data_IF_198487353169
#
_entry.id   IF_198487353169
#
_cell.length_a   1.000
_cell.length_b   1.000
_cell.length_c   1.000
_cell.angle_alpha   90.00
_cell.angle_beta   90.00
_cell.angle_gamma   90.00
#
_symmetry.space_group_name_H-M   'P 1'
#
loop_
_entity.id
_entity.type
_entity.pdbx_description
1 polymer ?
#
# COMPACT_ATOMS: atom_id res chain seq x y z
N UNK A 1 -30.73 0.53 19.18
CA UNK A 1 -30.20 2.00 17.63
C UNK A 1 -28.81 2.17 18.60
N UNK A 2 -27.88 1.08 18.30
CA UNK A 2 -26.59 1.07 19.42
C UNK A 2 -25.41 1.29 18.63
N UNK A 3 -24.33 1.52 18.93
CA UNK A 3 -23.02 2.07 19.18
C UNK A 3 -22.44 1.84 17.86
N UNK A 4 -22.48 0.16 17.04
CA UNK A 4 -22.49 -0.22 15.85
C UNK A 4 -22.21 0.67 14.61
N UNK A 5 -23.38 1.22 14.28
CA UNK A 5 -23.46 2.49 13.51
C UNK A 5 -22.75 3.56 12.98
N UNK A 6 -21.42 3.85 14.05
CA UNK A 6 -20.81 4.85 14.02
C UNK A 6 -19.52 4.70 13.30
N UNK A 7 -18.81 3.18 12.98
CA UNK A 7 -17.68 3.09 12.66
C UNK A 7 -17.61 2.84 11.19
N UNK A 8 -18.70 3.27 10.02
CA UNK A 8 -18.71 3.32 8.74
C UNK A 8 -18.62 3.81 8.07
N UNK A 9 -17.61 4.92 8.42
CA UNK A 9 -17.44 6.50 7.56
C UNK A 9 -15.81 6.38 7.99
N UNK A 10 -14.76 5.53 7.90
CA UNK A 10 -13.70 6.06 7.98
C UNK A 10 -12.87 5.81 6.53
N UNK A 11 -13.24 7.03 5.80
CA UNK A 11 -12.42 6.95 4.49
C UNK A 11 -10.86 6.39 4.83
N UNK A 12 -10.05 5.55 4.06
CA UNK A 12 -8.59 5.19 3.95
C UNK A 12 -8.01 6.64 3.53
N UNK A 13 -7.59 7.39 4.52
CA UNK A 13 -6.25 8.44 4.61
C UNK A 13 -5.59 7.75 4.88
N UNK A 14 -4.75 7.28 4.72
CA UNK A 14 -3.27 7.06 4.91
C UNK A 14 -2.66 8.49 5.32
N UNK A 15 -2.94 8.81 6.38
CA UNK A 15 -2.04 10.05 7.25
C UNK A 15 -0.98 9.50 7.82
N UNK A 16 0.37 9.87 7.51
CA UNK A 16 1.39 9.65 8.10
C UNK A 16 1.03 10.08 9.38
N UNK A 17 0.78 9.36 10.12
CA UNK A 17 0.91 9.96 11.90
C UNK A 17 2.60 10.27 12.43
N UNK A 18 2.70 11.44 12.03
CA UNK A 18 4.00 12.35 12.28
C UNK A 18 3.20 12.86 14.22
N UNK A 19 4.26 11.74 14.79
CA UNK A 19 4.36 12.19 16.43
C UNK A 19 5.25 13.36 16.54
N UNK A 20 5.25 14.38 16.67
CA UNK A 20 5.91 15.42 17.87
C UNK A 20 5.68 15.03 18.85
N UNK A 21 6.52 14.26 19.20
CA UNK A 21 6.38 13.89 20.81
C UNK A 21 8.32 14.94 21.16
N UNK A 22 8.52 16.05 21.21
CA UNK A 22 9.38 16.55 22.04
C UNK A 22 9.70 15.96 23.36
N UNK A 23 10.81 14.72 23.52
CA UNK A 23 11.28 14.14 24.66
C UNK A 23 12.45 14.17 24.52
N UNK A 24 13.79 14.82 24.99
CA UNK A 24 15.36 14.32 24.72
C UNK A 24 15.12 13.63 26.06
N UNK A 25 15.01 12.42 25.51
CA UNK A 25 15.10 11.29 26.44
C UNK A 25 16.36 10.72 25.31
N UNK A 26 17.43 9.98 26.31
CA UNK A 26 18.35 9.57 25.59
C UNK A 26 18.01 8.82 24.34
N UNK A 27 18.40 8.60 23.31
CA UNK A 27 18.15 7.31 21.92
C UNK A 27 17.82 6.06 22.50
N UNK A 28 17.22 5.30 23.11
CA UNK A 28 17.14 4.15 23.37
C UNK A 28 17.46 3.49 21.93
N UNK A 29 18.57 3.11 22.05
CA UNK A 29 18.85 1.50 21.18
C UNK A 29 17.79 1.03 20.81
N UNK A 30 16.98 0.91 19.22
CA UNK A 30 15.92 0.12 19.02
C UNK A 30 16.42 -1.12 19.37
N UNK A 31 15.50 -1.77 20.36
CA UNK A 31 16.00 -2.90 21.04
C UNK A 31 15.56 -3.88 20.42
N UNK A 32 16.36 -5.50 19.98
CA UNK A 32 15.80 -6.15 19.21
C UNK A 32 14.66 -6.68 19.53
N UNK A 33 13.53 -6.64 18.82
CA UNK A 33 12.54 -6.91 19.00
C UNK A 33 11.94 -8.14 18.00
N UNK A 34 10.77 -8.77 18.10
CA UNK A 34 10.29 -9.79 17.32
C UNK A 34 8.87 -8.70 17.64
N UNK A 35 8.15 -8.68 15.95
CA UNK A 35 7.23 -8.06 15.69
C UNK A 35 5.97 -9.16 15.37
N UNK A 36 4.65 -8.73 15.61
CA UNK A 36 4.05 -10.17 15.00
C UNK A 36 2.73 -9.34 14.08
N UNK A 37 2.71 -10.05 12.90
CA UNK A 37 1.62 -9.48 12.16
C UNK A 37 0.37 -10.64 11.65
N UNK A 38 -0.18 -10.28 12.02
CA UNK A 38 -1.94 -11.23 12.43
C UNK A 38 -2.94 -9.81 11.99
N UNK A 39 -4.06 -10.35 11.61
CA UNK A 39 -5.51 -9.91 11.07
C UNK A 39 -5.46 -8.85 12.73
N UNK A 40 -5.67 -7.88 12.56
CA UNK A 40 -6.17 -6.95 13.47
C UNK A 40 -7.72 -7.10 13.98
N UNK A 41 -8.81 -7.44 12.52
CA UNK A 41 -9.69 -7.96 12.75
C UNK A 41 -10.11 -9.13 11.69
N UNK A 42 -10.94 -9.66 12.40
CA UNK A 42 -11.39 -10.92 11.55
C UNK A 42 -13.10 -11.15 12.05
N UNK A 43 -13.67 -11.36 10.61
CA UNK A 43 -15.38 -11.49 11.01
C UNK A 43 -15.16 -13.01 10.76
N UNK A 44 -15.92 -13.73 11.59
CA UNK A 44 -16.22 -15.24 11.59
C UNK A 44 -17.16 -15.13 10.75
N UNK A 45 -17.84 -15.50 9.54
CA UNK A 45 -18.82 -16.03 8.68
C UNK A 45 -20.03 -17.11 9.84
N UNK A 46 -21.12 -16.89 10.45
CA UNK A 46 -22.37 -17.21 11.06
C UNK A 46 -22.35 -18.72 10.05
N UNK A 47 -23.18 -19.35 10.62
CA UNK A 47 -23.48 -20.30 10.25
C UNK A 47 -24.21 -20.57 8.63
N UNK A 48 -23.81 -21.61 7.68
CA UNK A 48 -25.19 -21.67 6.62
C UNK A 48 -26.53 -22.10 7.10
N UNK A 49 -27.45 -22.14 6.21
CA UNK A 49 -28.66 -22.64 6.20
C UNK A 49 -28.64 -23.85 6.77
N UNK A 50 -27.87 -24.92 6.25
CA UNK A 50 -27.52 -26.53 6.65
C UNK A 50 -27.18 -26.67 8.03
N UNK A 51 -26.51 -25.64 8.80
CA UNK A 51 -25.89 -25.70 10.22
C UNK A 51 -24.72 -25.67 9.71
N UNK A 52 -23.64 -25.31 8.59
CA UNK A 52 -22.62 -26.01 8.63
C UNK A 52 -21.90 -24.45 9.33
N UNK A 53 -20.77 -24.53 9.64
CA UNK A 53 -19.56 -22.97 9.59
C UNK A 53 -18.66 -23.62 8.84
N UNK A 54 -18.38 -21.89 8.11
CA UNK A 54 -17.20 -21.71 7.28
C UNK A 54 -15.86 -21.73 8.30
N UNK A 55 -14.91 -22.09 7.88
CA UNK A 55 -13.58 -22.04 8.31
C UNK A 55 -12.92 -20.89 7.75
N UNK A 56 -12.39 -19.80 8.48
CA UNK A 56 -11.79 -18.50 8.33
C UNK A 56 -9.91 -19.07 8.21
N UNK A 57 -9.39 -18.66 7.83
CA UNK A 57 -7.57 -18.94 7.95
C UNK A 57 -6.92 -17.73 8.18
N UNK A 58 -6.42 -17.58 9.12
CA UNK A 58 -5.83 -16.79 9.82
C UNK A 58 -4.12 -16.70 9.58
N UNK A 59 -3.17 -16.08 9.36
CA UNK A 59 -1.99 -16.05 8.53
C UNK A 59 -1.25 -15.19 9.94
N UNK A 60 -0.27 -15.81 10.43
CA UNK A 60 0.56 -15.29 11.64
C UNK A 60 1.75 -15.28 11.18
N UNK A 61 2.69 -13.62 10.66
CA UNK A 61 3.78 -13.70 10.54
C UNK A 61 4.69 -13.13 11.67
N UNK A 62 5.70 -13.64 12.19
CA UNK A 62 6.92 -12.99 13.15
C UNK A 62 7.79 -12.08 12.32
N UNK A 63 8.24 -11.10 12.17
CA UNK A 63 8.77 -10.16 11.98
C UNK A 63 10.19 -9.78 12.72
N UNK A 64 11.51 -8.85 12.22
CA UNK A 64 12.16 -8.36 13.45
C UNK A 64 12.52 -6.82 12.99
N UNK A 65 12.57 -5.87 13.90
CA UNK A 65 13.13 -4.31 13.56
C UNK A 65 14.72 -4.21 13.05
N UNK A 66 15.20 -5.41 12.94
CA UNK A 66 17.00 -4.80 12.85
C UNK A 66 17.40 -6.00 12.23
N UNK A 67 18.19 -5.66 10.93
CA UNK A 67 18.84 -5.78 9.14
C UNK A 67 19.80 -6.82 9.94
N UNK A 68 20.75 -6.34 10.95
CA UNK A 68 21.92 -7.35 11.09
C UNK A 68 21.37 -8.53 11.98
N UNK A 69 22.46 -9.54 11.72
CA UNK A 69 22.11 -10.74 12.39
C UNK A 69 21.35 -12.05 11.79
N UNK A 70 21.09 -12.84 12.20
CA UNK A 70 20.24 -14.30 12.21
C UNK A 70 19.52 -14.32 13.57
N UNK A 71 18.04 -14.24 13.20
CA UNK A 71 17.33 -14.37 14.36
C UNK A 71 17.39 -16.03 14.67
N UNK A 72 17.22 -16.60 16.09
CA UNK A 72 16.91 -18.45 16.12
C UNK A 72 15.83 -18.97 15.61
N UNK A 73 15.51 -20.12 15.77
CA UNK A 73 13.88 -20.51 15.27
C UNK A 73 13.57 -20.61 16.44
N UNK A 74 12.09 -20.03 16.78
CA UNK A 74 11.68 -19.56 17.93
C UNK A 74 10.11 -20.32 17.87
N UNK A 75 9.27 -19.88 19.14
CA UNK A 75 7.76 -19.93 19.27
C UNK A 75 6.64 -19.25 19.54
N UNK A 76 5.56 -19.31 18.82
CA UNK A 76 4.49 -17.96 18.35
C UNK A 76 3.89 -18.68 19.73
N UNK A 77 3.41 -18.45 20.47
CA UNK A 77 1.97 -18.45 21.43
C UNK A 77 0.41 -18.08 21.08
N UNK A 78 -0.31 -18.78 20.56
CA UNK A 78 -1.46 -18.03 20.67
C UNK A 78 -2.60 -18.43 21.19
N UNK A 79 -3.70 -17.41 21.48
CA UNK A 79 -4.13 -17.89 22.59
C UNK A 79 -6.01 -17.19 22.47
N UNK A 80 -6.89 -18.54 22.37
CA UNK A 80 -8.16 -17.87 21.61
C UNK A 80 -8.87 -18.19 22.77
N UNK A 81 -8.55 -18.00 24.03
CA UNK A 81 -9.64 -18.13 25.26
C UNK A 81 -10.73 -17.33 24.93
N UNK A 82 -10.55 -15.84 24.86
CA UNK A 82 -11.64 -15.00 25.01
C UNK A 82 -12.68 -15.68 23.51
N UNK A 83 -12.53 -16.27 22.53
CA UNK A 83 -13.50 -16.46 21.41
C UNK A 83 -13.80 -17.86 22.07
N UNK A 84 -13.42 -18.52 22.69
CA UNK A 84 -13.57 -20.00 22.73
C UNK A 84 -15.40 -20.11 23.12
N UNK A 85 -16.23 -19.21 23.40
CA UNK A 85 -17.59 -19.26 23.80
C UNK A 85 -18.65 -19.18 22.49
N UNK A 86 -17.63 -18.99 21.22
CA UNK A 86 -18.13 -18.85 20.24
C UNK A 86 -17.37 -19.02 19.11
N UNK A 87 -16.40 -19.46 18.96
CA UNK A 87 -15.38 -20.12 17.98
C UNK A 87 -15.09 -21.11 18.32
N UNK A 88 -14.31 -21.54 17.22
CA UNK A 88 -13.57 -22.89 17.64
C UNK A 88 -12.34 -23.02 16.46
N UNK A 89 -11.53 -23.50 17.18
CA UNK A 89 -10.03 -22.94 16.68
C UNK A 89 -9.46 -24.40 16.09
N UNK A 90 -8.98 -24.62 15.09
CA UNK A 90 -7.80 -25.54 14.05
C UNK A 90 -6.50 -25.37 14.03
N UNK A 91 -5.64 -25.94 14.53
CA UNK A 91 -4.38 -26.00 14.84
C UNK A 91 -3.70 -26.88 13.71
N UNK A 92 -2.39 -25.67 13.03
CA UNK A 92 -1.78 -26.55 11.98
C UNK A 92 -0.62 -27.29 12.64
N UNK A 93 0.03 -27.99 11.96
CA UNK A 93 0.79 -29.36 12.34
C UNK A 93 2.13 -28.95 12.79
N UNK A 94 2.36 -27.81 12.40
CA UNK A 94 3.77 -26.97 13.56
C UNK A 94 3.38 -26.65 15.07
N UNK A 95 1.95 -26.03 14.85
CA UNK A 95 1.51 -26.12 16.34
C UNK A 95 1.20 -27.19 17.46
N UNK A 96 1.55 -27.15 19.10
CA UNK A 96 1.21 -28.26 19.81
C UNK A 96 0.23 -27.47 20.69
N UNK A 97 -0.78 -28.07 20.66
CA UNK A 97 -1.86 -27.48 21.81
C UNK A 97 -1.45 -27.80 23.23
N UNK A 98 -1.61 -26.90 23.97
CA UNK A 98 -1.66 -26.87 25.00
C UNK A 98 -2.38 -26.96 25.83
N UNK A 99 -3.91 -26.70 25.46
CA UNK A 99 -5.21 -26.74 26.12
C UNK A 99 -5.67 -26.33 24.78
N UNK A 100 -7.40 -26.40 24.99
CA UNK A 100 -8.33 -26.58 23.85
C UNK A 100 -8.23 -24.77 23.34
N UNK A 101 -7.76 -23.88 23.61
CA UNK A 101 -7.74 -22.53 23.20
C UNK A 101 -6.34 -22.05 23.67
N UNK A 102 -5.28 -22.84 23.50
CA UNK A 102 -3.83 -22.17 23.69
C UNK A 102 -3.20 -23.03 22.67
N UNK A 103 -1.86 -22.87 22.00
CA UNK A 103 -0.96 -23.59 21.48
C UNK A 103 0.31 -22.42 21.34
N UNK A 104 1.33 -23.60 21.17
CA UNK A 104 2.75 -22.79 20.66
C UNK A 104 2.82 -23.48 19.16
N UNK A 105 3.66 -22.70 18.12
CA UNK A 105 3.47 -22.70 17.07
C UNK A 105 5.02 -22.61 16.89
N UNK A 106 5.80 -23.61 16.30
CA UNK A 106 7.29 -23.60 16.33
C UNK A 106 7.27 -22.49 14.40
N UNK A 107 8.50 -21.91 14.59
CA UNK A 107 8.83 -21.31 13.20
C UNK A 107 10.30 -21.08 12.78
N UNK A 108 10.71 -21.28 12.32
CA UNK A 108 11.93 -21.51 11.44
C UNK A 108 12.85 -20.29 11.68
N UNK A 109 14.10 -20.17 11.32
CA UNK A 109 14.91 -19.07 11.91
C UNK A 109 14.90 -18.37 10.65
N UNK A 110 15.10 -16.75 11.23
CA UNK A 110 15.65 -15.80 9.85
C UNK A 110 17.14 -15.35 9.39
N UNK A 111 17.12 -15.54 8.74
CA UNK A 111 18.46 -15.59 8.30
C UNK A 111 18.67 -13.94 8.09
N UNK A 112 19.69 -13.77 8.18
CA UNK A 112 20.63 -11.77 7.72
C UNK A 112 19.69 -11.97 6.44
N UNK A 113 18.99 -10.33 6.00
CA UNK A 113 18.22 -10.37 5.07
C UNK A 113 16.95 -10.47 4.43
N UNK A 114 16.31 -11.77 5.67
CA UNK A 114 15.09 -12.11 6.09
C UNK A 114 14.47 -11.27 6.87
N UNK A 115 13.15 -10.95 6.48
CA UNK A 115 12.17 -9.39 7.11
C UNK A 115 11.57 -10.00 8.30
N UNK A 116 11.08 -11.01 7.68
CA UNK A 116 9.78 -11.83 8.06
C UNK A 116 9.91 -13.33 8.02
N UNK A 117 9.04 -14.22 9.25
CA UNK A 117 8.71 -15.96 8.59
C UNK A 117 7.36 -15.77 8.71
N UNK A 118 6.33 -16.69 7.88
CA UNK A 118 5.09 -17.46 8.52
C UNK A 118 5.31 -17.94 9.57
N UNK A 119 4.46 -17.55 10.84
CA UNK A 119 4.89 -18.57 12.15
C UNK A 119 4.24 -19.72 12.23
N UNK A 120 2.82 -19.45 11.84
CA UNK A 120 1.35 -20.31 11.62
C UNK A 120 0.35 -19.52 10.63
N UNK A 121 -0.53 -20.69 10.05
CA UNK A 121 -1.85 -20.61 9.45
C UNK A 121 -2.69 -21.71 10.13
N UNK A 122 -3.65 -20.84 11.12
CA UNK A 122 -4.30 -21.56 11.83
C UNK A 122 -6.02 -21.06 11.01
N UNK A 123 -7.02 -22.36 11.16
CA UNK A 123 -8.42 -21.92 11.15
C UNK A 123 -9.24 -21.74 12.16
N UNK A 124 -10.41 -20.45 12.40
CA UNK A 124 -11.21 -20.07 13.10
C UNK A 124 -12.41 -20.50 12.61
N UNK A 125 -13.80 -21.12 13.20
CA UNK A 125 -15.17 -21.25 13.23
C UNK A 125 -16.11 -20.90 13.97
N UNK A 126 -17.18 -20.05 13.90
CA UNK A 126 -17.97 -20.10 14.42
C UNK A 126 -18.72 -21.45 14.99
N UNK A 127 -19.04 -21.00 15.72
CA UNK A 127 -20.05 -22.27 17.00
C UNK A 127 -21.25 -22.08 16.21
N UNK A 128 -21.73 -23.40 16.49
CA UNK A 128 -23.62 -23.56 15.74
C UNK A 128 -23.94 -22.80 17.26
N UNK A 129 -25.11 -21.64 16.47
CA UNK A 129 -26.25 -21.12 17.31
C UNK A 129 -24.83 -19.43 17.72
N UNK A 130 -23.85 -19.04 17.51
CA UNK A 130 -23.12 -18.31 17.89
C UNK A 130 -23.84 -16.71 17.96
N UNK A 131 -23.89 -16.16 18.58
CA UNK A 131 -24.80 -14.91 18.31
C UNK A 131 -24.01 -13.78 17.75
N UNK A 132 -24.52 -13.24 16.42
CA UNK A 132 -23.28 -12.21 15.26
C UNK A 132 -23.17 -10.93 16.39
N UNK A 133 -23.32 -10.84 17.17
CA UNK A 133 -22.72 -9.84 17.86
C UNK A 133 -21.69 -10.21 19.34
N UNK A 134 -21.55 -11.51 18.89
CA UNK A 134 -20.12 -11.81 19.29
C UNK A 134 -18.89 -11.21 19.66
N UNK A 135 -18.21 -11.18 20.43
CA UNK A 135 -16.72 -10.62 19.75
C UNK A 135 -15.72 -11.01 21.32
N UNK A 136 -14.52 -11.26 20.72
CA UNK A 136 -13.37 -11.16 21.42
C UNK A 136 -11.92 -11.30 20.74
N UNK A 137 -10.80 -11.04 21.68
CA UNK A 137 -9.50 -10.93 21.35
C UNK A 137 -8.92 -12.09 20.89
N UNK A 138 -7.96 -12.68 20.18
CA UNK A 138 -6.91 -13.80 19.82
C UNK A 138 -5.61 -12.76 20.34
N UNK A 139 -5.17 -13.44 21.29
CA UNK A 139 -4.00 -13.23 21.71
C UNK A 139 -2.62 -13.92 21.33
N UNK A 140 -1.19 -12.69 20.93
CA UNK A 140 -0.32 -13.49 20.40
C UNK A 140 1.40 -13.14 21.26
N UNK A 141 1.70 -14.21 21.58
CA UNK A 141 3.02 -13.63 21.67
C UNK A 141 4.84 -14.93 21.10
N UNK A 142 5.56 -14.09 21.03
CA UNK A 142 6.51 -14.79 20.37
C UNK A 142 7.97 -15.17 21.05
N UNK A 143 8.61 -15.42 21.27
CA UNK A 143 9.99 -15.99 21.27
C UNK A 143 10.98 -16.47 20.57
N UNK A 144 12.44 -16.04 20.73
CA UNK A 144 13.51 -16.47 19.62
C UNK A 144 14.74 -16.45 20.13
N UNK A 145 15.37 -16.93 21.05
CA UNK A 145 16.55 -16.76 22.19
C UNK A 145 15.90 -15.89 22.98
N UNK A 146 16.98 -14.57 23.10
CA UNK A 146 16.30 -13.65 24.28
C UNK A 146 15.28 -12.77 23.80
N UNK A 147 15.39 -12.72 22.40
CA UNK A 147 14.06 -11.60 21.87
C UNK A 147 12.55 -12.29 22.21
N UNK A 148 11.84 -11.03 22.43
CA UNK A 148 10.03 -11.24 22.81
C UNK A 148 9.79 -10.64 21.98
N UNK A 149 8.27 -11.00 21.64
CA UNK A 149 7.54 -10.15 20.78
C UNK A 149 6.77 -8.86 21.23
N UNK A 150 6.40 -7.71 20.23
CA UNK A 150 5.35 -6.89 20.64
C UNK A 150 3.98 -6.78 19.32
N UNK A 151 2.94 -7.13 20.02
CA UNK A 151 1.96 -7.36 19.51
C UNK A 151 0.69 -6.87 19.82
N UNK A 152 -0.31 -6.58 19.12
CA UNK A 152 -1.55 -6.15 19.93
C UNK A 152 -2.15 -7.26 19.53
N UNK A 153 -3.35 -7.41 19.95
CA UNK A 153 -4.03 -8.44 20.29
C UNK A 153 -5.27 -8.10 18.80
N UNK A 154 -5.30 -9.27 17.67
CA UNK A 154 -6.49 -9.58 16.97
C UNK A 154 -7.84 -9.41 17.50
N UNK A 155 -8.70 -8.75 17.27
CA UNK A 155 -10.36 -8.80 17.23
C UNK A 155 -11.10 -9.74 16.62
N UNK A 156 -11.88 -11.04 17.13
CA UNK A 156 -12.20 -11.64 16.43
C UNK A 156 -14.18 -11.53 16.76
N UNK A 157 -15.11 -11.82 15.56
CA UNK A 157 -16.08 -11.79 15.85
C UNK A 157 -16.93 -12.23 15.02
N UNK A 158 -18.39 -12.48 14.86
CA UNK A 158 -19.31 -13.35 14.20
C UNK A 158 -20.23 -12.18 13.94
N UNK A 159 -19.92 -12.68 12.31
CA UNK A 159 -21.00 -11.80 11.11
C UNK A 159 -21.85 -12.57 10.29
N UNK A 160 -23.33 -12.39 10.23
CA UNK A 160 -23.86 -12.64 8.76
C UNK A 160 -23.98 -11.81 7.73
N UNK A 161 -23.63 -12.42 6.55
CA UNK A 161 -23.06 -11.74 5.35
C UNK A 161 -22.61 -12.34 4.24
N UNK A 162 -22.53 -11.31 3.14
CA UNK A 162 -21.27 -12.10 2.01
C UNK A 162 -19.92 -11.36 2.46
N UNK A 163 -19.19 -12.10 1.91
CA UNK A 163 -17.79 -12.00 2.51
C UNK A 163 -17.26 -11.86 1.63
N UNK A 164 -16.95 -10.83 0.41
CA UNK A 164 -16.38 -10.76 -1.05
C UNK A 164 -14.97 -10.35 -1.18
N UNK A 165 -14.29 -11.15 -1.38
CA UNK A 165 -12.60 -11.38 -1.42
C UNK A 165 -11.94 -11.08 -2.92
N UNK A 166 -11.08 -10.32 -3.28
CA UNK A 166 -10.42 -10.80 -4.24
C UNK A 166 -8.58 -11.38 -4.21
N UNK A 167 -8.52 -12.55 -5.22
CA UNK A 167 -7.74 -13.41 -4.94
C UNK A 167 -6.15 -12.46 -5.48
N UNK A 168 -5.03 -12.91 -4.72
CA UNK A 168 -3.39 -12.07 -5.24
C UNK A 168 -3.59 -12.19 -6.39
N UNK A 169 -3.16 -11.06 -7.43
CA UNK A 169 -2.97 -11.07 -8.51
C UNK A 169 -1.12 -10.95 -8.44
N UNK A 170 -0.64 -12.34 -9.61
CA UNK A 170 1.39 -11.86 -9.47
C UNK A 170 1.27 -10.25 -10.03
N UNK A 171 2.62 -9.62 -9.34
CA UNK A 171 3.16 -8.63 -9.91
C UNK A 171 3.86 -9.26 -11.31
N UNK A 172 3.57 -8.19 -12.36
CA UNK A 172 3.74 -8.77 -13.89
C UNK A 172 5.18 -7.85 -14.36
N UNK A 173 6.38 -8.07 -14.78
CA UNK A 173 7.86 -7.58 -14.97
C UNK A 173 7.82 -8.13 -16.54
N UNK A 174 8.75 -7.04 -16.68
CA UNK A 174 9.34 -6.90 -18.27
C UNK A 174 8.17 -6.76 -19.06
N UNK A 175 7.18 -6.18 -18.91
CA UNK A 175 6.01 -5.71 -20.14
C UNK A 175 6.72 -5.33 -21.04
N UNK A 176 5.99 -5.77 -22.36
CA UNK A 176 6.72 -4.43 -23.94
C UNK A 176 5.66 -3.45 -23.83
N UNK A 177 6.10 -2.65 -23.96
CA UNK A 177 5.87 -1.10 -23.99
C UNK A 177 4.64 -0.87 -25.16
N UNK A 178 3.61 -0.86 -25.72
CA UNK A 178 2.79 -0.79 -26.60
C UNK A 178 2.15 -2.17 -26.86
N UNK A 179 2.01 -3.04 -26.02
CA UNK A 179 1.14 -4.33 -26.25
C UNK A 179 0.08 -4.48 -24.77
N UNK A 180 -0.41 -5.42 -25.08
CA UNK A 180 -1.62 -5.85 -24.09
C UNK A 180 -1.08 -6.64 -23.47
N UNK A 181 -1.43 -6.85 -21.93
CA UNK A 181 -1.88 -7.78 -20.89
C UNK A 181 -2.97 -7.68 -19.71
N UNK A 182 -3.23 -8.51 -19.24
CA UNK A 182 -4.26 -8.93 -18.81
C UNK A 182 -4.02 -9.02 -16.84
N UNK A 183 -4.28 -8.62 -16.16
CA UNK A 183 -5.03 -8.96 -14.79
C UNK A 183 -5.66 -10.01 -14.26
N UNK A 184 -5.56 -10.99 -13.91
CA UNK A 184 -6.78 -11.90 -13.65
C UNK A 184 -6.55 -12.73 -12.31
N UNK A 185 -7.50 -12.64 -11.62
CA UNK A 185 -8.43 -12.48 -10.36
C UNK A 185 -9.60 -13.83 -10.25
N UNK A 186 -9.75 -13.94 -8.70
CA UNK A 186 -10.71 -14.41 -8.48
C UNK A 186 -11.41 -14.10 -7.65
N UNK A 187 -12.64 -13.57 -8.02
CA UNK A 187 -13.80 -13.08 -6.80
C UNK A 187 -14.47 -14.35 -6.18
N UNK A 188 -14.47 -14.32 -4.95
CA UNK A 188 -15.02 -14.95 -4.31
C UNK A 188 -16.12 -14.54 -3.10
N UNK A 189 -16.85 -15.45 -2.64
CA UNK A 189 -17.89 -14.60 -1.51
C UNK A 189 -17.53 -16.25 -0.44
N UNK A 190 -16.58 -15.80 0.51
CA UNK A 190 -16.51 -16.74 1.92
C UNK A 190 -17.86 -16.47 3.07
N UNK A 191 -18.40 -15.54 3.07
CA UNK A 191 -19.49 -15.47 3.79
C UNK A 191 -20.47 -16.42 4.01
N UNK A 192 -21.40 -16.17 4.70
CA UNK A 192 -23.02 -17.33 4.71
C UNK A 192 -23.88 -16.91 3.89
N UNK A 193 -23.95 -15.53 3.65
CA UNK A 193 -25.16 -14.75 2.53
C UNK A 193 -24.75 -14.72 1.30
N UNK A 194 -25.80 -14.91 0.15
CA UNK A 194 -25.23 -14.08 -1.26
C UNK A 194 -24.82 -12.91 -1.18
N UNK A 195 -23.99 -12.26 -2.15
CA UNK A 195 -24.60 -10.73 -2.80
C UNK A 195 -24.76 -11.51 -4.19
N UNK A 196 -26.08 -10.28 -4.17
CA UNK A 196 -27.03 -10.59 -5.33
C UNK A 196 -26.17 -9.78 -6.31
N UNK A 197 -25.44 -9.46 -6.29
CA UNK A 197 -24.88 -7.59 -6.81
C UNK A 197 -23.77 -7.24 -6.28
N UNK A 198 -22.66 -7.24 -7.20
CA UNK A 198 -21.60 -6.64 -6.99
C UNK A 198 -20.82 -5.40 -7.34
N UNK A 199 -19.96 -4.39 -6.92
CA UNK A 199 -19.60 -2.82 -6.97
C UNK A 199 -18.25 -3.35 -7.12
N UNK A 200 -17.75 -3.40 -8.24
CA UNK A 200 -16.18 -3.58 -8.98
C UNK A 200 -15.52 -2.35 -9.23
N UNK A 201 -14.41 -2.28 -8.29
CA UNK A 201 -13.65 -0.20 -8.76
C UNK A 201 -12.52 -1.02 -9.21
N UNK A 202 -11.85 -0.18 -9.72
CA UNK A 202 -10.73 -0.57 -10.52
C UNK A 202 -9.98 1.01 -10.91
N UNK A 203 -8.51 0.91 -10.70
CA UNK A 203 -8.13 2.31 -10.99
C UNK A 203 -6.60 1.81 -11.47
N UNK A 204 -7.02 2.43 -12.79
CA UNK A 204 -5.66 1.58 -13.58
C UNK A 204 -4.22 3.07 -13.65
N UNK A 205 -3.42 3.00 -13.70
CA UNK A 205 -2.38 4.77 -13.72
C UNK A 205 -2.19 4.33 -14.84
N UNK A 206 -1.43 6.10 -15.09
CA UNK A 206 -1.55 6.46 -16.49
C UNK A 206 -0.88 5.79 -17.43
N UNK A 207 0.47 4.72 -17.50
CA UNK A 207 1.05 4.03 -18.30
C UNK A 207 -0.28 2.77 -18.60
N UNK A 208 -1.22 2.56 -18.13
CA UNK A 208 -2.69 1.48 -18.57
C UNK A 208 -3.89 2.07 -18.89
N UNK A 209 -4.31 1.35 -19.96
CA UNK A 209 -5.45 1.95 -20.78
C UNK A 209 -6.40 0.74 -20.59
N UNK A 210 -7.50 0.55 -20.20
CA UNK A 210 -8.97 -0.24 -20.66
C UNK A 210 -8.54 -0.63 -22.19
N UNK A 211 -8.45 -1.51 -22.24
CA UNK A 211 -8.63 -2.38 -23.80
C UNK A 211 -10.22 -1.91 -24.11
N UNK A 212 -11.06 -1.98 -23.81
CA UNK A 212 -12.49 -2.10 -23.64
C UNK A 212 -12.92 -1.53 -22.90
N UNK A 213 -14.10 -0.88 -22.93
CA UNK A 213 -15.23 -0.17 -21.59
C UNK A 213 -16.63 -0.72 -22.10
N UNK A 214 -16.70 -1.43 -20.95
CA UNK A 214 -17.67 -2.33 -20.36
C UNK A 214 -19.15 -2.00 -20.51
N UNK A 215 -19.90 -1.97 -21.14
CA UNK A 215 -21.22 -1.03 -20.82
C UNK A 215 -21.98 -1.19 -19.39
N UNK A 216 -21.73 -2.18 -18.44
CA UNK A 216 -22.13 -2.02 -17.00
C UNK A 216 -21.00 -1.32 -16.19
N UNK A 217 -20.22 -0.65 -16.67
CA UNK A 217 -18.91 -0.14 -16.35
C UNK A 217 -19.35 1.96 -17.03
N UNK A 218 -18.94 2.36 -15.36
CA UNK A 218 -18.28 3.94 -16.09
C UNK A 218 -16.85 4.16 -15.66
N UNK A 219 -16.52 5.11 -16.26
CA UNK A 219 -15.25 5.37 -16.58
C UNK A 219 -15.03 6.63 -16.40
N UNK A 220 -13.41 7.08 -15.33
CA UNK A 220 -13.58 8.57 -15.27
C UNK A 220 -11.55 8.33 -15.23
N UNK A 221 -11.66 9.69 -16.12
CA UNK A 221 -10.07 10.36 -16.17
C UNK A 221 -9.81 10.66 -15.25
N UNK A 222 -8.19 10.70 -14.61
CA UNK A 222 -8.00 11.77 -14.07
C UNK A 222 -6.21 12.08 -13.65
N UNK A 223 -5.68 12.81 -13.06
CA UNK A 223 -4.37 13.14 -13.19
C UNK A 223 -3.46 12.33 -13.14
N UNK A 224 -3.64 11.05 -12.58
CA UNK A 224 -2.85 9.85 -12.55
C UNK A 224 -2.94 8.59 -12.89
N UNK A 225 -4.18 8.59 -13.94
CA UNK A 225 -4.70 7.38 -14.09
C UNK A 225 -6.34 6.99 -14.80
N UNK A 226 -6.86 6.06 -14.55
CA UNK A 226 -8.10 6.12 -15.01
C UNK A 226 -8.90 4.96 -14.65
N UNK A 227 -9.76 5.62 -14.00
CA UNK A 227 -10.87 4.63 -12.63
C UNK A 227 -11.91 4.16 -13.85
N UNK A 228 -12.34 2.65 -12.97
CA UNK A 228 -13.85 2.33 -13.82
C UNK A 228 -14.45 1.75 -12.53
N UNK A 229 -15.72 2.15 -12.64
CA UNK A 229 -16.89 1.35 -11.69
C UNK A 229 -17.35 0.46 -12.33
N UNK A 230 -17.99 -0.67 -12.00
CA UNK A 230 -18.81 -1.48 -12.56
C UNK A 230 -19.79 -2.24 -11.47
N UNK A 231 -21.07 -2.03 -12.25
CA UNK A 231 -22.08 -3.10 -11.64
C UNK A 231 -22.20 -4.62 -12.44
N UNK A 232 -21.59 -5.47 -11.19
CA UNK A 232 -21.78 -7.17 -12.05
C UNK A 232 -23.65 -7.33 -11.46
N UNK A 233 -24.16 -8.25 -12.36
CA UNK A 233 -25.05 -8.23 -12.04
C UNK A 233 -25.60 -9.44 -11.38
N UNK A 234 -24.32 -10.72 -11.93
CA UNK A 234 -24.39 -12.01 -11.15
C UNK A 234 -24.60 -12.11 -10.04
N UNK A 235 -24.85 -12.90 -9.23
CA UNK A 235 -25.04 -13.08 -8.00
C UNK A 235 -24.06 -14.23 -7.52
N UNK A 236 -23.54 -13.94 -6.37
CA UNK A 236 -22.04 -14.52 -6.09
C UNK A 236 -22.53 -15.16 -4.80
N UNK A 237 -23.34 -16.59 -5.01
CA UNK A 237 -23.33 -17.30 -3.64
C UNK A 237 -22.22 -17.59 -3.11
N UNK A 238 -22.21 -17.83 -1.56
CA UNK A 238 -21.69 -18.49 -0.69
C UNK A 238 -21.06 -19.64 -1.03
N UNK A 239 -19.29 -19.88 -0.57
CA UNK A 239 -18.48 -20.72 -1.31
C UNK A 239 -18.35 -20.39 -3.15
N UNK A 240 -19.18 -19.85 -3.67
CA UNK A 240 -18.69 -19.65 -5.01
C UNK A 240 -17.46 -18.92 -5.17
N UNK A 241 -16.93 -19.00 -6.66
CA UNK A 241 -15.83 -18.03 -7.37
C UNK A 241 -16.23 -17.96 -8.28
N UNK A 242 -15.67 -17.07 -8.77
CA UNK A 242 -15.69 -16.50 -10.17
C UNK A 242 -13.81 -16.06 -11.25
N UNK A 243 -13.71 -16.21 -12.14
CA UNK A 243 -12.94 -15.96 -12.85
C UNK A 243 -12.97 -14.26 -13.09
N UNK A 244 -12.04 -13.11 -12.69
CA UNK A 244 -12.48 -11.83 -13.13
C UNK A 244 -10.88 -11.89 -14.18
N UNK A 245 -11.21 -11.26 -15.44
CA UNK A 245 -10.34 -10.71 -16.16
C UNK A 245 -10.36 -9.41 -16.98
N UNK A 246 -9.23 -8.48 -16.56
CA UNK A 246 -9.26 -7.14 -17.08
C UNK A 246 -8.09 -6.88 -17.89
N UNK A 247 -8.55 -6.75 -19.21
CA UNK A 247 -7.28 -6.98 -20.38
C UNK A 247 -7.02 -5.09 -20.53
N UNK A 248 -5.93 -4.77 -20.07
CA UNK A 248 -5.05 -3.58 -20.44
C UNK A 248 -4.23 -3.37 -21.63
N UNK A 249 -4.43 -2.31 -22.06
CA UNK A 249 -3.06 -2.03 -23.33
C UNK A 249 -1.86 -1.25 -21.94
N UNK A 250 -0.72 -1.43 -22.16
CA UNK A 250 0.34 -1.17 -21.92
C UNK A 250 1.20 -0.15 -22.66
N UNK A 251 0.99 1.48 -22.56
CA UNK A 251 1.36 2.39 -23.18
C UNK A 251 3.02 2.29 -23.73
N UNK A 252 3.17 3.42 -24.51
CA UNK A 252 4.36 3.20 -24.98
C UNK A 252 5.31 4.33 -23.62
N UNK A 253 4.84 4.41 -22.66
CA UNK A 253 5.29 5.92 -21.61
C UNK A 253 5.20 4.97 -20.48
N UNK A 254 4.59 3.55 -20.27
CA UNK A 254 4.33 3.05 -19.11
C UNK A 254 5.77 2.60 -18.21
N UNK A 255 6.09 2.74 -17.34
CA UNK A 255 7.29 2.42 -16.40
C UNK A 255 6.72 1.20 -15.09
N UNK A 256 6.28 1.91 -14.39
CA UNK A 256 6.23 1.00 -12.96
C UNK A 256 4.59 1.14 -12.64
N UNK A 257 3.45 0.91 -13.31
CA UNK A 257 2.79 1.27 -13.02
C UNK A 257 1.75 0.70 -11.90
N UNK A 258 0.62 0.67 -11.56
CA UNK A 258 -0.28 0.68 -10.23
C UNK A 258 -1.56 0.14 -11.30
N UNK A 259 -2.24 -1.35 -10.87
CA UNK A 259 -3.52 -1.68 -11.03
C UNK A 259 -4.11 -2.29 -9.99
N UNK A 260 -5.06 -1.28 -9.04
CA UNK A 260 -5.93 -1.43 -8.27
C UNK A 260 -7.46 -1.91 -8.32
N UNK A 261 -7.95 -2.59 -7.46
CA UNK A 261 -9.26 -3.38 -8.07
C UNK A 261 -9.67 -3.34 -6.34
N UNK A 262 -10.71 -3.33 -6.42
CA UNK A 262 -11.44 -3.69 -5.19
C UNK A 262 -12.99 -4.03 -4.94
N UNK A 263 -13.60 -4.93 -4.16
CA UNK A 263 -14.89 -5.34 -4.35
C UNK A 263 -15.72 -5.02 -3.34
N UNK A 264 -16.99 -5.05 -3.67
CA UNK A 264 -18.51 -4.54 -2.73
C UNK A 264 -19.55 -5.02 -2.77
N UNK A 265 -20.64 -5.88 -2.00
CA UNK A 265 -21.48 -5.86 -2.46
C UNK A 265 -22.01 -4.95 -2.82
N UNK A 266 -22.86 -4.71 -3.66
CA UNK A 266 -23.65 -3.22 -4.57
C UNK A 266 -25.11 -2.90 -3.61
N UNK A 267 -24.63 -1.37 -3.51
CA UNK A 267 -25.89 -0.84 -3.14
C UNK A 267 -26.08 0.47 -3.57
N UNK A 268 -27.18 1.04 -4.02
CA UNK A 268 -27.23 2.38 -4.55
C UNK A 268 -26.77 3.55 -3.61
N UNK A 269 -26.05 3.34 -2.57
CA UNK A 269 -25.48 4.14 -1.44
C UNK A 269 -23.84 3.93 -1.84
N UNK A 270 -23.74 2.70 -1.98
CA UNK A 270 -22.30 2.24 -2.19
C UNK A 270 -21.85 2.92 -3.20
N UNK A 271 -22.64 2.87 -4.47
CA UNK A 271 -22.43 3.09 -6.01
C UNK A 271 -22.17 4.48 -5.76
N UNK A 272 -23.06 5.63 -4.94
CA UNK A 272 -23.14 6.85 -5.27
C UNK A 272 -21.99 7.30 -4.23
N UNK A 273 -21.49 6.61 -3.13
CA UNK A 273 -20.33 6.82 -2.58
C UNK A 273 -18.78 6.66 -3.35
N UNK A 274 -19.23 5.64 -4.12
CA UNK A 274 -18.11 5.30 -5.22
C UNK A 274 -17.71 6.45 -6.06
N UNK A 275 -18.97 7.15 -6.65
CA UNK A 275 -18.82 8.34 -7.74
C UNK A 275 -18.58 9.16 -7.29
N UNK A 276 -18.82 9.38 -6.25
CA UNK A 276 -18.25 10.80 -5.22
C UNK A 276 -18.84 11.83 -5.90
N UNK A 277 -18.51 13.08 -6.17
CA UNK A 277 -18.83 14.21 -6.72
C UNK A 277 -18.20 14.58 -8.70
N UNK A 278 -17.51 13.28 -9.25
CA UNK A 278 -16.76 12.87 -9.75
C UNK A 278 -17.61 13.04 -11.34
N UNK A 279 -17.47 13.63 -12.27
CA UNK A 279 -17.92 13.05 -13.40
C UNK A 279 -17.44 11.56 -14.18
N UNK A 280 -18.63 11.07 -14.28
CA UNK A 280 -18.50 9.15 -15.03
C UNK A 280 -18.77 9.50 -16.49
N UNK A 281 -18.56 8.49 -17.22
CA UNK A 281 -18.77 8.73 -18.55
C UNK A 281 -19.26 6.56 -18.28
N UNK A 282 -19.96 6.34 -19.42
CA UNK A 282 -20.72 4.89 -19.41
C UNK A 282 -19.76 4.34 -20.42
N UNK A 283 -19.38 3.31 -20.16
CA UNK A 283 -18.97 2.68 -21.43
C UNK A 283 -19.91 1.73 -22.20
N UNK A 284 -19.27 1.57 -23.54
CA UNK A 284 -20.32 1.15 -24.70
C UNK A 284 -20.24 -0.56 -25.66
N UNK A 285 -19.18 -1.12 -24.69
CA UNK A 285 -18.60 -2.49 -25.21
C UNK A 285 -19.51 -3.42 -24.46
N UNK A 286 -19.38 -4.38 -24.67
CA UNK A 286 -19.76 -5.92 -24.48
C UNK A 286 -19.98 -5.49 -22.65
N UNK A 287 -20.78 -5.86 -21.83
CA UNK A 287 -21.07 -6.36 -20.53
C UNK A 287 -19.68 -6.88 -20.05
N UNK A 288 -19.19 -6.87 -18.79
CA UNK A 288 -17.96 -7.67 -18.03
C UNK A 288 -18.85 -8.38 -17.28
N UNK A 289 -18.71 -9.61 -18.02
CA UNK A 289 -19.26 -10.41 -17.04
C UNK A 289 -18.60 -11.63 -16.44
N UNK A 290 -18.96 -12.10 -14.90
CA UNK A 290 -18.50 -13.06 -14.13
C UNK A 290 -18.68 -14.87 -15.17
N UNK A 291 -17.21 -15.12 -15.19
CA UNK A 291 -17.38 -16.41 -15.35
C UNK A 291 -17.69 -17.97 -14.32
N UNK A 292 -18.81 -18.10 -14.19
CA UNK A 292 -19.45 -18.84 -13.33
C UNK A 292 -18.22 -20.51 -13.56
N UNK A 293 -17.96 -20.50 -12.15
CA UNK A 293 -17.48 -22.18 -11.70
C UNK A 293 -19.38 -22.42 -11.09
N UNK A 294 -19.80 -23.75 -11.70
CA UNK A 294 -21.38 -24.09 -11.25
C UNK A 294 -21.99 -24.04 -9.81
N UNK A 295 -22.80 -23.31 -9.98
CA UNK A 295 -24.38 -23.00 -8.67
C UNK A 295 -24.35 -22.68 -7.75
N UNK A 296 -25.65 -21.35 -7.79
CA UNK A 296 -25.75 -20.95 -6.66
C UNK A 296 -27.06 -20.24 -7.01
N UNK A 297 -27.71 -19.73 -5.65
CA UNK A 297 -29.18 -18.98 -5.73
C UNK A 297 -29.39 -18.03 -4.74
N UNK A 298 -29.96 -17.08 -5.06
CA UNK A 298 -29.71 -15.52 -4.41
C UNK A 298 -30.88 -15.51 -3.80
N UNK A 299 -30.31 -14.53 -2.53
CA UNK A 299 -30.79 -13.85 -1.30
C UNK A 299 -30.79 -12.50 -0.75
N UNK A 300 -31.27 -11.73 -0.20
CA UNK A 300 -31.09 -10.00 -0.49
C UNK A 300 -29.80 -9.50 0.16
N UNK A 301 -29.50 -8.68 -0.83
CA UNK A 301 -28.37 -7.62 -0.67
C UNK A 301 -28.31 -7.26 1.60
N UNK A 302 -27.15 -7.90 1.56
CA UNK A 302 -26.76 -7.84 3.12
C UNK A 302 -25.19 -6.85 3.13
N UNK A 303 -24.10 -5.88 3.81
CA UNK A 303 -23.24 -5.89 4.04
C UNK A 303 -22.12 -6.57 3.90
N UNK A 304 -21.14 -6.80 3.48
CA UNK A 304 -19.72 -7.45 2.96
C UNK A 304 -19.57 -7.55 5.19
N UNK A 305 -19.01 -8.57 5.02
CA UNK A 305 -18.63 -9.20 7.01
C UNK A 305 -17.25 -8.76 7.09
N UNK A 306 -16.66 -9.29 6.13
CA UNK A 306 -14.91 -8.88 5.74
C UNK A 306 -14.20 -7.64 4.93
N UNK A 307 -14.63 -6.11 5.23
CA UNK A 307 -14.09 -5.50 3.86
C UNK A 307 -11.97 -5.29 3.91
N UNK A 308 -11.90 -6.32 4.66
CA UNK A 308 -10.39 -6.36 4.09
C UNK A 308 -9.54 -7.18 3.01
N UNK A 309 -9.94 -8.32 2.88
CA UNK A 309 -9.81 -8.72 1.36
C UNK A 309 -10.02 -8.51 0.11
N UNK A 310 -11.05 -7.52 0.28
CA UNK A 310 -11.78 -6.82 -0.70
C UNK A 310 -10.99 -6.17 -1.95
N UNK A 311 -9.66 -5.65 -1.50
CA UNK A 311 -8.66 -5.22 -2.19
C UNK A 311 -7.42 -5.81 -2.51
N UNK A 312 -7.37 -5.49 -3.78
CA UNK A 312 -6.05 -6.14 -4.17
C UNK A 312 -5.01 -4.91 -5.10
N UNK A 313 -3.71 -4.96 -5.18
CA UNK A 313 -2.56 -4.29 -5.93
C UNK A 313 -1.98 -4.54 -6.26
N UNK A 314 -2.29 -4.88 -8.00
CA UNK A 314 -1.00 -5.11 -8.89
C UNK A 314 0.30 -4.46 -9.74
N UNK A 315 1.47 -4.69 -9.47
CA UNK A 315 2.75 -3.40 -9.88
C UNK A 315 2.68 -4.89 -11.59
N UNK A 316 2.65 -3.81 -12.40
CA UNK A 316 3.26 -3.85 -13.78
C UNK A 316 4.34 -3.24 -14.33
N UNK A 317 5.15 -3.51 -14.44
CA UNK A 317 6.45 -2.93 -14.51
C UNK A 317 7.00 -2.83 -16.04
N UNK A 318 6.46 -2.37 -16.78
CA UNK A 318 7.41 -2.09 -18.40
C UNK A 318 8.80 -2.07 -18.72
N UNK A 319 9.73 -2.75 -19.72
CA UNK A 319 10.60 -2.78 -19.88
C UNK A 319 11.14 -1.10 -20.54
N UNK A 320 11.04 0.00 -20.07
CA UNK A 320 11.26 1.35 -20.22
C UNK A 320 12.10 2.30 -19.03
N UNK A 321 12.41 3.41 -19.84
CA UNK A 321 13.54 3.96 -18.73
C UNK A 321 12.79 5.83 -18.55
N UNK A 322 13.44 5.85 -17.39
CA UNK A 322 12.95 7.62 -17.24
C UNK A 322 14.32 7.95 -16.83
N UNK A 323 15.09 9.10 -17.28
CA UNK A 323 16.13 9.74 -17.47
C UNK A 323 15.89 11.10 -16.63
N UNK A 324 16.90 10.92 -15.45
CA UNK A 324 16.29 12.25 -14.76
C UNK A 324 17.32 12.91 -14.25
N UNK A 325 17.94 14.08 -14.96
CA UNK A 325 18.61 15.06 -15.10
C UNK A 325 18.44 16.33 -14.07
N UNK A 326 19.34 16.84 -13.36
CA UNK A 326 19.53 17.65 -12.84
C UNK A 326 19.93 18.87 -13.37
N UNK A 327 19.27 19.96 -13.38
CA UNK A 327 19.56 21.43 -13.27
C UNK A 327 20.22 22.39 -12.08
N UNK A 328 21.45 22.97 -12.19
CA UNK A 328 21.23 23.61 -10.88
C UNK A 328 21.13 25.27 -11.26
N UNK A 329 21.66 26.38 -10.56
CA UNK A 329 21.93 27.73 -10.97
C UNK A 329 22.84 28.41 -11.07
N UNK A 330 23.08 29.04 -11.20
CA UNK A 330 24.56 30.39 -11.08
C UNK A 330 23.77 31.68 -10.55
N UNK A 331 23.91 32.17 -9.27
CA UNK A 331 23.89 33.28 -8.98
C UNK A 331 24.53 34.13 -8.62
N UNK A 332 24.25 36.00 -8.41
CA UNK A 332 25.36 36.82 -8.03
C UNK A 332 24.38 37.57 -7.29
N UNK A 333 25.15 38.03 -6.26
CA UNK A 333 24.60 39.30 -5.16
C UNK A 333 25.88 40.15 -4.10
N UNK A 334 25.56 40.74 -3.48
CA UNK A 334 26.65 41.68 -2.35
C UNK A 334 26.23 40.50 -1.22
N UNK A 335 27.64 41.08 -0.35
CA UNK A 335 26.59 40.61 0.90
C UNK A 335 25.23 41.26 1.74
N UNK A 336 24.66 40.64 2.19
CA UNK A 336 23.56 41.13 2.59
C UNK A 336 22.06 40.81 1.74
N UNK A 337 22.53 40.71 -0.11
CA UNK A 337 21.24 40.41 -0.67
C UNK A 337 20.44 38.98 -0.25
N UNK A 338 19.61 38.68 -0.29
CA UNK A 338 19.16 37.40 -0.73
C UNK A 338 18.72 37.09 -2.64
N UNK A 339 19.50 36.11 -3.06
CA UNK A 339 18.98 35.56 -4.46
C UNK A 339 18.43 34.31 -4.18
N UNK A 340 17.80 34.07 -5.40
CA UNK A 340 17.24 32.65 -5.42
C UNK A 340 17.59 31.55 -6.17
N UNK A 341 18.38 30.43 -5.68
CA UNK A 341 19.16 29.40 -6.59
C UNK A 341 17.75 28.60 -7.04
N UNK A 342 17.71 28.47 -8.74
CA UNK A 342 17.11 26.94 -9.14
C UNK A 342 17.98 26.00 -9.11
N UNK A 343 16.91 24.47 -8.46
CA UNK A 343 17.03 23.52 -8.88
C UNK A 343 16.21 22.58 -9.30
N UNK A 344 16.35 22.60 -10.82
CA UNK A 344 15.12 21.79 -11.64
C UNK A 344 15.74 19.91 -12.09
N UNK A 345 14.56 19.38 -11.78
CA UNK A 345 14.63 17.58 -11.97
C UNK A 345 13.81 17.61 -13.30
N UNK A 346 14.36 17.21 -14.04
CA UNK A 346 14.08 16.78 -15.52
C UNK A 346 13.96 15.33 -15.70
N UNK A 347 12.45 14.99 -16.07
CA UNK A 347 12.77 13.52 -17.15
C UNK A 347 12.50 13.77 -18.46
N UNK A 348 14.06 13.27 -18.80
CA UNK A 348 14.16 12.89 -20.18
C UNK A 348 14.11 11.77 -20.26
N UNK A 349 13.79 10.64 -20.24
CA UNK A 349 13.33 9.45 -20.66
C UNK A 349 11.74 9.64 -21.14
N UNK A 350 11.61 8.13 -22.02
CA UNK A 350 10.51 8.19 -22.86
C UNK A 350 9.28 7.94 -22.33
N UNK A 351 9.56 7.32 -20.62
CA UNK A 351 8.24 7.28 -19.90
C UNK A 351 8.10 7.87 -19.07
N UNK A 352 6.80 8.13 -18.45
CA UNK A 352 5.98 8.71 -17.50
C UNK A 352 6.52 8.32 -16.28
N UNK A 353 6.94 8.90 -14.84
CA UNK A 353 6.95 8.18 -13.58
C UNK A 353 5.54 8.60 -13.13
N UNK A 354 4.76 7.70 -13.18
CA UNK A 354 3.30 7.76 -12.50
C UNK A 354 3.28 7.37 -11.05
N UNK A 355 3.79 6.93 -10.55
CA UNK A 355 4.22 5.56 -8.95
C UNK A 355 5.76 5.07 -9.34
N UNK A 356 5.66 5.16 -7.99
CA UNK A 356 6.85 4.33 -7.64
C UNK A 356 6.63 3.63 -6.17
N UNK A 357 4.96 3.73 -6.39
CA UNK A 357 4.69 2.70 -4.96
C UNK A 357 4.74 3.60 -3.42
N UNK A 358 3.92 3.62 -2.48
CA UNK A 358 3.43 3.52 -1.33
C UNK A 358 3.39 5.14 -1.00
N UNK A 359 3.14 6.24 -2.48
CA UNK A 359 2.97 7.64 -2.51
C UNK A 359 4.87 8.66 -2.36
N UNK A 360 5.66 7.19 -2.36
CA UNK A 360 7.18 7.80 -3.36
C UNK A 360 7.09 9.30 -3.99
N UNK A 361 8.02 10.26 -3.13
CA UNK A 361 8.36 11.38 -4.53
C UNK A 361 9.62 10.66 -6.16
N UNK A 362 8.79 11.08 -6.75
CA UNK A 362 9.62 10.90 -8.05
C UNK A 362 11.54 11.10 -7.82
N UNK A 363 11.53 12.14 -7.08
CA UNK A 363 13.31 12.16 -6.60
C UNK A 363 13.17 13.02 -5.51
N UNK A 364 13.72 12.68 -4.23
CA UNK A 364 14.30 13.74 -3.28
C UNK A 364 15.81 14.51 -3.83
N UNK A 365 15.94 15.70 -3.89
CA UNK A 365 17.05 16.17 -3.75
C UNK A 365 18.18 16.64 -2.51
N UNK A 366 18.76 16.48 -2.50
CA UNK A 366 19.84 17.00 -0.98
C UNK A 366 20.83 18.42 -1.63
N UNK A 367 20.75 18.86 -1.00
CA UNK A 367 22.02 20.04 -0.87
C UNK A 367 22.70 20.44 0.24
N UNK A 368 23.28 21.54 0.47
CA UNK A 368 23.94 21.95 1.25
C UNK A 368 23.84 23.69 0.83
N UNK A 369 24.11 24.52 2.04
CA UNK A 369 24.21 25.98 2.08
C UNK A 369 25.77 25.85 0.87
N UNK A 370 25.84 27.07 -0.16
CA UNK A 370 26.90 27.28 -1.00
C UNK A 370 27.78 28.11 0.28
N UNK A 371 29.30 28.07 0.55
CA UNK A 371 29.82 28.60 1.47
C UNK A 371 30.04 30.41 1.14
N UNK A 372 29.60 30.74 2.98
CA UNK A 372 29.40 32.37 2.61
C UNK A 372 28.02 32.76 2.41
N UNK A 373 26.86 31.35 2.95
CA UNK A 373 25.38 31.81 2.57
C UNK A 373 24.56 31.16 3.50
N UNK A 374 23.22 31.38 3.58
CA UNK A 374 22.45 30.93 4.38
C UNK A 374 20.85 30.47 3.14
N UNK A 375 20.41 29.16 3.63
CA UNK A 375 19.26 28.83 3.00
C UNK A 375 18.29 29.53 3.72
N UNK A 376 17.10 30.29 3.30
CA UNK A 376 16.07 30.93 3.98
C UNK A 376 14.89 30.07 4.15
N UNK A 377 13.32 30.55 3.72
CA UNK A 377 12.64 29.47 4.54
C UNK A 377 12.36 28.89 3.16
N UNK A 378 12.37 27.90 3.31
CA UNK A 378 11.73 26.74 2.28
C UNK A 378 10.51 25.83 2.10
N UNK A 379 9.61 25.92 1.45
CA UNK A 379 8.23 25.34 1.63
C UNK A 379 8.24 24.23 2.22
N UNK A 380 7.79 24.05 3.62
CA UNK A 380 7.63 22.87 4.43
C UNK A 380 6.76 21.61 4.00
N UNK A 381 5.99 21.92 3.63
CA UNK A 381 5.36 20.78 2.58
C UNK A 381 5.85 19.73 1.70
N UNK A 382 7.20 19.98 1.44
CA UNK A 382 7.98 19.48 0.55
C UNK A 382 9.32 19.31 0.48
N UNK A 383 10.09 20.45 1.73
CA UNK A 383 11.29 20.36 2.16
C UNK A 383 11.14 20.22 3.53
N UNK A 384 13.45 19.99 3.78
CA UNK A 384 13.25 20.10 5.11
C UNK A 384 14.39 19.98 5.54
N UNK A 385 15.05 19.68 6.87
CA UNK A 385 16.39 20.21 6.86
C UNK A 385 16.84 18.60 8.10
N UNK A 386 17.75 18.00 7.73
CA UNK A 386 18.29 16.87 8.48
C UNK A 386 18.25 17.04 10.03
N UNK A 387 17.57 16.93 10.96
CA UNK A 387 18.16 16.83 12.32
C UNK A 387 18.94 15.68 13.12
N UNK A 388 19.59 14.72 12.01
CA UNK A 388 20.68 13.48 12.87
C UNK A 388 22.03 13.90 13.25
N UNK A 389 22.24 15.14 12.90
CA UNK A 389 23.74 15.45 13.97
C UNK A 389 24.71 15.10 12.83
N UNK A 390 24.32 14.37 11.99
CA UNK A 390 25.16 14.21 10.97
C UNK A 390 25.92 15.22 9.80
N UNK A 391 24.92 15.83 9.74
CA UNK A 391 25.04 16.87 8.69
C UNK A 391 23.94 18.34 8.77
N UNK A 392 23.89 19.07 9.66
CA UNK A 392 23.30 19.87 10.27
C UNK A 392 22.70 21.04 9.10
N UNK A 393 23.54 20.99 8.26
CA UNK A 393 23.40 21.94 6.99
C UNK A 393 22.94 21.24 5.77
N UNK A 394 22.37 20.38 5.61
CA UNK A 394 21.80 19.35 4.59
C UNK A 394 20.09 20.01 4.47
N UNK A 395 19.90 20.32 3.37
CA UNK A 395 18.46 20.51 3.71
C UNK A 395 17.68 19.33 1.80
N UNK A 396 16.73 18.76 2.01
CA UNK A 396 16.12 17.70 1.21
C UNK A 396 14.91 18.52 1.18
N UNK A 397 14.31 18.19 -0.15
CA UNK A 397 13.51 18.58 -1.43
C UNK A 397 12.92 17.46 -2.04
N UNK A 398 11.69 17.25 -2.01
CA UNK A 398 10.86 16.05 -2.78
C UNK A 398 10.21 16.74 -3.66
N UNK A 399 10.43 16.14 -5.08
CA UNK A 399 9.56 16.28 -5.66
C UNK A 399 8.31 15.84 -6.05
N UNK A 400 6.80 16.16 -6.79
CA UNK A 400 5.66 15.34 -6.72
C UNK A 400 5.81 14.08 -7.00
N UNK A 401 4.79 12.86 -6.54
CA UNK A 401 4.73 11.61 -7.14
C UNK A 401 4.57 11.09 -8.69
N UNK A 402 4.68 12.24 -9.17
CA UNK A 402 4.66 12.22 -10.76
C UNK A 402 5.51 12.83 -11.27
N UNK A 403 5.77 12.86 -12.42
CA UNK A 403 6.46 13.43 -13.39
C UNK A 403 6.55 12.66 -14.80
N UNK A 404 5.50 13.74 -16.32
CA UNK A 404 5.50 13.40 -17.00
C UNK A 404 6.84 13.14 -17.99
N UNK A 405 7.07 12.26 -18.93
CA UNK A 405 8.00 12.30 -19.81
C UNK A 405 8.12 13.96 -20.33
N UNK A 406 9.87 14.30 -20.92
CA UNK A 406 10.00 15.53 -21.12
C UNK A 406 9.36 17.01 -20.02
N UNK A 407 8.66 16.41 -18.99
CA UNK A 407 8.08 17.59 -17.64
C UNK A 407 9.62 17.83 -17.25
N UNK A 408 9.64 18.73 -16.21
CA UNK A 408 10.25 19.01 -15.23
C UNK A 408 9.57 19.82 -14.11
N UNK A 409 9.93 20.01 -12.94
CA UNK A 409 9.78 20.36 -11.60
C UNK A 409 11.13 21.11 -10.90
N UNK A 410 11.18 22.31 -10.71
CA UNK A 410 11.81 23.32 -10.01
C UNK A 410 11.31 23.82 -8.84
N UNK A 411 12.43 23.43 -7.88
CA UNK A 411 12.31 23.85 -6.62
C UNK A 411 13.30 25.54 -6.69
N UNK A 412 12.47 26.43 -5.91
CA UNK A 412 13.42 27.90 -5.76
C UNK A 412 13.86 27.99 -4.23
N UNK A 413 14.83 28.01 -4.15
CA UNK A 413 15.81 28.11 -3.22
C UNK A 413 16.35 29.52 -2.80
N UNK A 414 16.38 30.31 -1.98
CA UNK A 414 16.46 31.57 -1.34
C UNK A 414 17.76 31.47 -0.74
N UNK A 415 18.79 32.09 -1.27
CA UNK A 415 20.00 31.81 -0.34
C UNK A 415 20.37 33.71 -0.02
N UNK A 416 20.31 34.16 1.21
CA UNK A 416 20.51 34.98 1.77
C UNK A 416 22.57 34.96 1.73
N UNK A 417 23.15 36.05 0.91
CA UNK A 417 24.69 35.93 0.80
C UNK A 417 25.14 36.82 2.30
N UNK A 418 25.79 35.99 3.17
CA UNK A 418 26.19 36.29 4.86
C UNK A 418 27.30 37.06 4.28
N UNK A 419 28.89 36.76 3.50
CA UNK A 419 29.81 36.93 2.85
C UNK A 419 30.06 37.09 1.44
N UNK A 420 30.41 38.02 0.66
CA UNK A 420 31.08 37.19 -1.13
C UNK A 420 31.76 36.12 -0.76
N UNK A 421 31.95 34.70 -0.97
CA UNK A 421 32.85 34.03 -1.65
C UNK A 421 32.96 33.58 -3.10
N UNK A 422 33.91 34.18 -3.75
CA UNK A 422 34.06 34.49 -5.16
C UNK A 422 34.08 32.70 -5.80
N UNK A 423 33.08 32.39 -6.34
CA UNK A 423 32.86 31.03 -7.19
C UNK A 423 32.75 29.99 -6.21
N UNK A 424 31.87 30.51 -4.88
CA UNK A 424 31.37 29.11 -4.20
C UNK A 424 29.83 28.08 -4.93
N UNK A 425 30.11 27.09 -4.62
CA UNK A 425 29.98 25.99 -4.80
C UNK A 425 29.17 25.08 -3.60
N UNK A 426 28.26 24.25 -4.29
CA UNK A 426 27.38 23.24 -3.92
C UNK A 426 26.69 22.52 -4.46
N UNK A 427 27.41 21.06 -4.35
CA UNK A 427 26.67 19.91 -5.03
C UNK A 427 25.37 20.02 -4.72
N UNK A 428 23.95 19.41 -5.48
CA UNK A 428 23.18 18.66 -5.76
C UNK A 428 23.37 17.16 -6.21
N UNK A 429 22.67 16.55 -5.22
CA UNK A 429 22.24 15.20 -5.62
C UNK A 429 20.98 14.48 -5.52
N UNK A 430 20.47 13.41 -6.29
CA UNK A 430 19.46 12.78 -5.97
C UNK A 430 19.48 11.81 -4.93
N UNK A 431 18.54 11.90 -3.70
CA UNK A 431 18.92 10.27 -3.06
C UNK A 431 18.31 9.34 -3.57
N UNK A 432 18.64 7.94 -2.82
CA UNK A 432 18.85 6.70 -2.99
C UNK A 432 18.02 5.95 -1.59
N UNK A 433 17.08 6.50 -1.40
CA UNK A 433 16.83 6.34 0.12
C UNK A 433 16.13 4.81 0.18
N UNK A 434 15.74 4.20 -0.82
CA UNK A 434 15.11 2.91 -1.27
C UNK A 434 15.17 2.14 -2.00
N UNK A 435 16.04 1.45 -2.76
CA UNK A 435 16.58 0.48 -3.87
C UNK A 435 15.62 -0.15 -4.94
N UNK A 436 14.40 -0.55 -3.75
CA UNK A 436 13.60 -1.16 -4.68
C UNK A 436 12.10 0.05 -5.47
N UNK A 437 12.07 0.98 -4.67
CA UNK A 437 11.27 2.18 -5.03
C UNK A 437 11.96 3.28 -5.21
N UNK A 438 12.93 3.07 -5.64
CA UNK A 438 13.58 4.23 -6.01
C UNK A 438 13.44 4.30 -8.09
N UNK A 439 13.47 5.19 -8.22
CA UNK A 439 13.51 6.12 -10.01
C UNK A 439 15.04 5.66 -10.35
N UNK A 440 16.08 5.41 -9.61
CA UNK A 440 17.64 5.22 -10.01
C UNK A 440 17.79 3.63 -10.73
N UNK A 441 16.75 3.21 -10.48
CA UNK A 441 16.24 1.48 -11.19
C UNK A 441 15.88 1.43 -13.16
N UNK A 442 15.47 2.64 -12.79
CA UNK A 442 14.70 2.99 -14.51
C UNK A 442 15.89 3.99 -15.09
N UNK A 443 16.36 4.77 -14.72
CA UNK A 443 17.70 5.77 -14.63
C UNK A 443 18.99 5.41 -15.48
N UNK A 444 18.61 5.12 -16.50
CA UNK A 444 20.14 4.79 -17.67
C UNK A 444 21.21 5.89 -17.36
N UNK A 445 21.19 6.73 -17.16
CA UNK A 445 22.47 8.11 -16.71
C UNK A 445 22.47 8.48 -15.33
N UNK A 446 23.13 7.74 -14.24
CA UNK A 446 22.81 8.30 -13.10
C UNK A 446 23.99 9.57 -12.95
N UNK A 447 25.12 9.74 -13.87
CA UNK A 447 25.47 10.84 -13.92
C UNK A 447 25.22 12.22 -13.63
N UNK A 448 23.82 12.40 -14.68
CA UNK A 448 23.51 13.57 -14.31
C UNK A 448 22.03 13.56 -13.57
N UNK A 449 22.38 13.09 -12.53
CA UNK A 449 21.07 12.93 -11.45
C UNK A 449 22.28 13.91 -9.95
N UNK A 450 22.90 14.42 -10.55
CA UNK A 450 24.03 15.33 -9.92
C UNK A 450 24.27 17.12 -10.67
N UNK A 451 24.52 18.14 -9.56
CA UNK A 451 24.66 19.43 -10.46
C UNK A 451 25.32 20.11 -9.25
N UNK A 452 25.15 21.83 -9.85
CA UNK A 452 25.74 22.08 -8.51
C UNK A 452 24.90 23.47 -8.89
N UNK A 453 24.95 24.38 -7.26
CA UNK A 453 24.82 25.94 -7.54
C UNK A 453 25.56 26.34 -7.22
N UNK A 454 26.18 27.78 -8.04
CA UNK A 454 27.12 28.65 -7.84
C UNK A 454 26.76 29.69 -7.58
N UNK A 455 27.53 30.41 -6.60
CA UNK A 455 27.36 32.09 -6.27
C UNK A 455 28.15 32.44 -6.04
N UNK A 456 28.22 33.55 -6.59
CA UNK A 456 29.39 34.88 -7.05
C UNK A 456 30.32 34.12 -8.02
N UNK A 457 30.27 33.27 -8.98
CA UNK A 457 31.27 33.22 -10.04
C UNK A 457 31.82 34.46 -10.95
#
# INVERSE_FOLDING_TARGET
MTHLQRLLGAAVAWGALAVAGAGTGPAHALDNELWISAPYETVLPGTDADGSARERSLDVAVSRDVADGTVPAGQLTVDVSEIAGFARVSWPANCEPRSETKAVCAFPEMPAGTDSVRAATFGLRALPGADVESSGQVRYSATAGDLTSHADPGLTGVGNGPDLGLSEAPHQRDLTPGTRTSVRTTLSNSGNRTAERTLLWIDASYGLRFTERHANCEYREHGTGTGALCVLDEAVASGQRFALDTELGVSRKALYERFDHSVQPYSDDALAEARGEWTWTRGTGAELDLHPAAGARASAAEPDIDPQDNYGTVILEARNTADLKLTGSRVRGAAGDTVTAKITVHNRGPAWVASLGAGAAVATVRFQAPQGTTVGTLPEDRCWTAEDGTSPTAHYCRTPIHLHDKASYTFEIPLRIDRVVRGARTTVATLNDDPELSIRKFDPNLRNNTTEIVVNR
#
